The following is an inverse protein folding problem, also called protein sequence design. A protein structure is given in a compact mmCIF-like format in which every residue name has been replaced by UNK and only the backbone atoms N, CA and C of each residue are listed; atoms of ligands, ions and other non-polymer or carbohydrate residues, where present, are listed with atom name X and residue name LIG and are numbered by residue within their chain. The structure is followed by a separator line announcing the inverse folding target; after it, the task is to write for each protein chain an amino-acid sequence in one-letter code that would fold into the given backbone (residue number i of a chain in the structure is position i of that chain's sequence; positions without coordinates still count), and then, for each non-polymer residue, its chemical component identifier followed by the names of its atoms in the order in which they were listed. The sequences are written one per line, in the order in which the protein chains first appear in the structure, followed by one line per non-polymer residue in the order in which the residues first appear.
data_IF_176957485792
#
_entry.id   IF_176957485792
#
_cell.length_a   1.000
_cell.length_b   1.000
_cell.length_c   1.000
_cell.angle_alpha   90.00
_cell.angle_beta   90.00
_cell.angle_gamma   90.00
#
_symmetry.space_group_name_H-M   'P 1'
#
loop_
_entity.id
_entity.type
_entity.pdbx_description
1 polymer ?
#
# COMPACT_ATOMS: atom_id res chain seq x y z
N UNK A 1 -25.61 55.34 -66.88
CA UNK A 1 -26.42 56.96 -66.38
C UNK A 1 -27.46 56.17 -65.33
N UNK A 2 -27.59 57.33 -64.26
CA UNK A 2 -28.18 56.54 -63.07
C UNK A 2 -29.52 56.51 -62.81
N UNK A 3 -29.58 56.12 -61.28
CA UNK A 3 -29.16 57.56 -59.82
C UNK A 3 -28.97 55.89 -59.07
N UNK A 4 -28.47 56.79 -58.16
CA UNK A 4 -28.51 57.53 -56.96
C UNK A 4 -29.29 58.20 -56.41
N UNK A 5 -30.20 57.59 -55.26
CA UNK A 5 -30.66 58.41 -54.33
C UNK A 5 -29.86 57.62 -52.98
N UNK A 6 -30.18 59.40 -52.19
CA UNK A 6 -29.18 59.83 -50.45
C UNK A 6 -30.49 60.11 -50.24
N UNK A 7 -30.37 58.99 -48.88
CA UNK A 7 -30.93 59.76 -47.62
C UNK A 7 -30.27 59.61 -46.59
N UNK A 8 -30.01 60.25 -45.72
CA UNK A 8 -29.14 60.25 -44.28
C UNK A 8 -30.14 59.33 -43.56
N UNK A 9 -29.71 59.22 -42.35
CA UNK A 9 -30.75 58.91 -40.85
C UNK A 9 -30.31 57.54 -39.95
N UNK A 10 -29.77 58.05 -38.98
CA UNK A 10 -30.09 57.45 -37.52
C UNK A 10 -29.22 56.26 -37.30
N UNK A 11 -28.43 55.56 -36.85
CA UNK A 11 -28.34 55.76 -35.17
C UNK A 11 -28.48 54.37 -35.02
N UNK A 12 -27.78 53.32 -34.36
CA UNK A 12 -27.94 52.30 -33.01
C UNK A 12 -28.54 51.31 -33.18
N UNK A 13 -28.42 50.41 -32.89
CA UNK A 13 -27.90 49.44 -31.34
C UNK A 13 -26.64 48.50 -32.30
N UNK A 14 -25.77 48.27 -31.62
CA UNK A 14 -24.83 46.88 -31.40
C UNK A 14 -25.20 46.25 -30.59
N UNK A 15 -26.11 45.00 -30.93
CA UNK A 15 -26.28 43.44 -29.87
C UNK A 15 -24.98 42.84 -30.40
N UNK A 16 -24.23 43.08 -29.86
CA UNK A 16 -22.67 41.78 -29.29
C UNK A 16 -23.63 40.82 -28.85
N UNK A 17 -24.23 39.29 -29.74
CA UNK A 17 -24.26 38.21 -28.77
C UNK A 17 -23.23 37.51 -28.87
N UNK A 18 -22.54 38.03 -27.72
CA UNK A 18 -21.74 36.69 -26.26
C UNK A 18 -22.52 35.65 -26.13
N UNK A 19 -22.26 34.43 -27.40
CA UNK A 19 -22.88 33.62 -26.91
C UNK A 19 -21.63 32.70 -25.85
N UNK A 20 -21.87 32.88 -24.49
CA UNK A 20 -21.41 31.85 -23.23
C UNK A 20 -21.38 30.68 -23.81
N UNK A 21 -20.51 29.98 -24.07
CA UNK A 21 -20.03 28.75 -24.05
C UNK A 21 -19.58 28.08 -22.35
N UNK A 22 -20.38 27.38 -21.87
CA UNK A 22 -20.42 27.02 -20.92
C UNK A 22 -18.92 26.13 -20.70
N UNK A 23 -18.34 26.98 -19.86
CA UNK A 23 -16.56 26.45 -19.33
C UNK A 23 -16.72 24.80 -18.56
N UNK A 24 -17.01 23.70 -19.18
CA UNK A 24 -17.25 22.88 -18.77
C UNK A 24 -15.93 22.15 -17.79
N UNK A 25 -16.14 23.01 -16.09
CA UNK A 25 -15.29 22.33 -15.21
C UNK A 25 -14.58 21.43 -15.29
N UNK A 26 -13.52 21.16 -15.64
CA UNK A 26 -12.88 19.71 -15.49
C UNK A 26 -12.35 19.64 -14.33
N UNK A 27 -13.65 19.11 -13.44
CA UNK A 27 -13.29 18.39 -12.50
C UNK A 27 -11.78 17.75 -12.08
N UNK A 28 -10.67 17.85 -11.61
CA UNK A 28 -9.46 17.39 -11.28
C UNK A 28 -9.81 16.13 -10.89
N UNK A 29 -10.05 14.89 -10.87
CA UNK A 29 -10.23 13.98 -10.02
C UNK A 29 -8.92 13.22 -9.32
N UNK A 30 -8.64 13.67 -7.90
CA UNK A 30 -8.26 12.96 -7.30
C UNK A 30 -7.06 14.08 -6.15
N UNK A 31 -7.25 14.68 -6.16
CA UNK A 31 -6.44 15.93 -5.27
C UNK A 31 -6.91 15.66 -3.77
N UNK A 32 -8.30 15.11 -3.52
CA UNK A 32 -8.70 15.81 -2.06
C UNK A 32 -8.73 14.22 -1.00
N UNK A 33 -8.75 12.62 -1.61
CA UNK A 33 -8.94 11.74 -1.11
C UNK A 33 -7.76 10.90 -1.04
N UNK A 34 -6.66 11.62 0.31
CA UNK A 34 -5.81 10.94 1.03
C UNK A 34 -5.75 9.54 1.57
N UNK A 35 -5.49 8.23 1.62
CA UNK A 35 -6.31 7.40 2.36
C UNK A 35 -6.41 7.47 3.60
N UNK A 36 -7.27 6.99 4.22
CA UNK A 36 -7.01 7.30 5.35
C UNK A 36 -6.04 6.20 6.04
N UNK A 37 -5.69 6.38 7.23
CA UNK A 37 -4.28 5.16 8.17
C UNK A 37 -2.97 5.29 7.41
N UNK A 38 -3.00 5.81 5.79
CA UNK A 38 -1.48 6.40 5.15
C UNK A 38 -0.63 7.22 6.31
N UNK A 39 0.44 7.47 6.32
CA UNK A 39 1.37 8.32 6.79
C UNK A 39 0.94 9.91 5.94
N UNK A 40 1.05 11.03 6.67
CA UNK A 40 0.53 12.27 6.04
C UNK A 40 1.28 12.84 4.78
N UNK A 41 0.69 13.09 3.98
CA UNK A 41 1.35 13.52 2.27
C UNK A 41 2.38 14.43 2.42
N UNK A 42 2.67 14.71 3.23
CA UNK A 42 4.22 15.71 3.68
C UNK A 42 5.55 14.81 4.17
N UNK A 43 5.09 13.31 4.35
CA UNK A 43 5.65 12.64 4.94
C UNK A 43 6.50 12.36 3.06
N UNK A 44 5.60 11.48 2.13
CA UNK A 44 5.86 11.05 0.76
C UNK A 44 6.49 12.22 0.17
N UNK A 45 5.96 13.12 0.65
CA UNK A 45 6.58 14.61 -0.30
C UNK A 45 7.90 14.47 -0.07
N UNK A 46 8.97 14.36 1.12
CA UNK A 46 9.97 14.30 2.07
C UNK A 46 10.84 13.20 0.98
N UNK A 47 10.17 11.97 0.92
CA UNK A 47 10.71 11.14 0.14
C UNK A 47 10.81 11.21 -1.04
N UNK A 48 9.91 11.77 -2.04
CA UNK A 48 10.34 12.23 -3.25
C UNK A 48 11.13 13.04 -3.57
N UNK A 49 11.39 14.34 -2.63
CA UNK A 49 11.99 15.18 -2.90
C UNK A 49 13.52 15.30 -2.40
N UNK A 50 13.71 13.99 -1.82
CA UNK A 50 15.16 13.62 -1.43
C UNK A 50 15.30 12.34 -2.88
N UNK A 51 15.08 12.13 -3.59
CA UNK A 51 14.81 10.81 -4.27
C UNK A 51 15.31 11.07 -5.95
N UNK A 52 16.28 11.76 -6.27
CA UNK A 52 16.47 12.74 -7.54
C UNK A 52 16.48 11.47 -8.85
N UNK A 53 16.91 10.50 -8.53
CA UNK A 53 16.40 9.00 -9.09
C UNK A 53 15.11 9.21 -9.76
N UNK A 54 14.19 8.96 -9.08
CA UNK A 54 12.60 9.08 -9.39
C UNK A 54 12.38 10.18 -9.96
N UNK A 55 12.87 11.27 -9.07
CA UNK A 55 12.31 12.63 -9.89
C UNK A 55 12.81 12.95 -11.13
N UNK A 56 13.62 11.88 -11.97
CA UNK A 56 14.00 12.30 -13.16
C UNK A 56 12.88 11.34 -14.04
N UNK A 57 12.24 10.59 -13.72
CA UNK A 57 11.52 9.40 -14.30
C UNK A 57 10.21 9.34 -14.43
N UNK A 58 9.43 10.04 -12.90
CA UNK A 58 8.22 10.38 -12.31
C UNK A 58 7.38 11.11 -11.81
N UNK A 59 6.42 12.37 -12.27
CA UNK A 59 6.46 12.63 -11.31
C UNK A 59 5.94 12.99 -10.07
N UNK A 60 5.85 13.85 -9.59
CA UNK A 60 5.36 13.82 -7.48
C UNK A 60 3.69 13.53 -7.80
N UNK A 61 3.00 13.81 -8.56
CA UNK A 61 1.90 13.20 -9.10
C UNK A 61 1.26 11.92 -8.99
N UNK A 62 1.98 11.38 -10.24
CA UNK A 62 2.32 9.62 -10.10
C UNK A 62 2.38 9.32 -8.75
N UNK A 63 3.72 9.33 -8.32
CA UNK A 63 4.29 8.52 -7.18
C UNK A 63 2.86 8.88 -6.15
N UNK A 64 2.25 10.07 -5.99
CA UNK A 64 0.81 10.04 -5.17
C UNK A 64 0.02 9.19 -5.52
N UNK A 65 -0.48 8.78 -6.92
CA UNK A 65 -1.41 7.88 -7.05
C UNK A 65 -1.10 6.69 -6.79
N UNK A 66 0.33 6.29 -6.95
CA UNK A 66 0.77 4.63 -6.49
C UNK A 66 0.86 4.50 -4.95
N UNK A 67 0.82 5.20 -4.54
CA UNK A 67 1.05 5.22 -2.97
C UNK A 67 -0.77 5.46 -2.59
N UNK A 68 -1.63 6.03 -3.13
CA UNK A 68 -3.23 5.77 -3.14
C UNK A 68 -3.28 4.14 -3.05
N UNK A 69 -2.93 3.33 -4.69
CA UNK A 69 -3.62 2.52 -5.16
C UNK A 69 -2.96 1.51 -4.02
N UNK A 70 -1.54 1.49 -3.53
CA UNK A 70 -0.65 0.81 -2.67
C UNK A 70 -1.80 0.65 -1.00
N UNK A 71 -2.49 1.49 -0.84
CA UNK A 71 -3.18 1.81 0.22
C UNK A 71 -4.49 0.45 0.20
N UNK A 72 -5.61 1.45 -1.06
CA UNK A 72 -6.98 1.33 -1.65
C UNK A 72 -6.82 0.11 -2.40
N UNK A 73 -5.92 -0.62 -3.22
CA UNK A 73 -5.83 -1.39 -3.97
C UNK A 73 -6.14 -0.65 -4.82
N UNK A 74 -6.37 -1.19 -6.64
CA UNK A 74 -6.85 -0.95 -7.66
C UNK A 74 -7.26 -1.68 -8.32
N UNK A 75 -8.13 -1.67 -9.66
CA UNK A 75 -8.77 -2.91 -10.63
C UNK A 75 -8.10 -4.02 -10.70
N UNK A 76 -6.83 -3.95 -10.89
CA UNK A 76 -5.85 -5.52 -11.39
C UNK A 76 -5.31 -5.91 -10.12
N UNK A 77 -5.32 -4.84 -8.96
CA UNK A 77 -5.03 -5.73 -7.39
C UNK A 77 -6.10 -5.28 -6.40
N UNK A 78 -7.01 -5.55 -6.32
CA UNK A 78 -8.14 -4.95 -5.57
C UNK A 78 -8.03 -4.57 -3.91
N UNK A 79 -6.66 -5.90 -3.65
CA UNK A 79 -6.44 -5.64 -2.49
C UNK A 79 -5.74 -5.11 -2.26
N UNK A 80 -5.58 -4.06 -1.44
CA UNK A 80 -4.34 -2.76 -0.93
C UNK A 80 -4.33 -3.46 0.65
N UNK A 81 -3.16 -2.71 0.78
CA UNK A 81 -2.35 -2.62 2.21
C UNK A 81 -3.43 -2.60 3.15
N UNK A 82 -4.48 -1.88 3.43
CA UNK A 82 -5.09 -1.57 4.55
C UNK A 82 -6.44 -2.94 4.46
N UNK A 83 -6.66 -3.30 3.72
CA UNK A 83 -6.96 -5.02 3.84
C UNK A 83 -6.57 -5.61 4.05
N UNK A 84 -5.28 -5.82 3.97
CA UNK A 84 -3.85 -6.85 4.32
C UNK A 84 -3.78 -6.69 6.25
N UNK A 85 -4.10 -5.50 6.49
CA UNK A 85 -3.69 -5.26 7.80
C UNK A 85 -4.85 -5.18 8.63
N UNK A 86 -6.43 -5.02 7.65
CA UNK A 86 -7.53 -5.55 8.70
C UNK A 86 -7.17 -6.90 8.84
N UNK A 87 -6.89 -7.69 7.59
CA UNK A 87 -7.63 -9.20 7.87
C UNK A 87 -5.97 -9.56 8.98
N UNK A 88 -4.90 -9.32 9.27
CA UNK A 88 -3.93 -9.54 10.00
C UNK A 88 -4.02 -9.42 11.03
N UNK A 89 -4.49 -8.75 11.68
CA UNK A 89 -5.76 -7.95 12.98
C UNK A 89 -6.72 -9.01 13.53
N UNK A 90 -7.05 -8.90 12.44
CA UNK A 90 -8.70 -10.22 12.71
C UNK A 90 -8.17 -11.25 13.92
N UNK A 91 -9.26 -11.21 14.80
CA UNK A 91 -8.84 -12.29 15.97
C UNK A 91 -7.31 -12.24 16.54
N UNK A 92 -6.82 -10.85 16.55
CA UNK A 92 -6.13 -10.93 17.64
C UNK A 92 -5.74 -10.49 18.78
N UNK A 93 -5.58 -11.00 20.17
CA UNK A 93 -5.43 -10.75 21.61
C UNK A 93 -5.07 -9.18 22.05
N UNK A 94 -5.59 -8.75 22.54
CA UNK A 94 -5.42 -7.44 23.12
C UNK A 94 -4.26 -7.47 23.77
N UNK A 95 -3.16 -8.49 24.47
CA UNK A 95 -2.03 -7.91 24.69
C UNK A 95 -0.92 -7.86 22.95
N UNK A 96 -1.39 -8.48 22.16
CA UNK A 96 -0.43 -8.28 20.74
C UNK A 96 -1.04 -7.21 19.95
N UNK A 97 -2.41 -6.46 19.90
CA UNK A 97 -2.45 -5.49 19.25
C UNK A 97 -1.91 -4.53 19.11
N UNK A 98 -1.62 -3.82 19.67
CA UNK A 98 -1.36 -3.13 19.84
C UNK A 98 0.24 -2.78 18.58
N UNK A 99 1.27 -4.10 19.75
CA UNK A 99 2.52 -4.22 18.73
C UNK A 99 2.12 -4.85 17.01
N UNK A 100 1.44 -5.36 16.86
CA UNK A 100 1.05 -5.80 15.54
C UNK A 100 0.68 -4.32 14.85
N UNK A 101 -0.18 -4.02 15.25
CA UNK A 101 -0.28 -2.86 14.39
C UNK A 101 0.66 -1.86 14.30
N UNK A 102 1.46 -1.48 15.23
CA UNK A 102 2.97 -0.32 15.20
C UNK A 102 3.90 -0.91 14.17
N UNK A 103 4.12 -2.67 14.12
CA UNK A 103 4.46 -3.16 13.37
C UNK A 103 4.46 -2.99 11.88
N UNK A 104 3.15 -3.24 11.63
CA UNK A 104 2.44 -3.58 10.58
C UNK A 104 2.67 -1.47 9.75
N UNK A 105 1.46 -0.68 10.90
CA UNK A 105 2.45 0.80 10.46
C UNK A 105 3.42 1.31 9.79
N UNK A 106 4.39 0.18 10.44
CA UNK A 106 5.49 0.77 9.94
C UNK A 106 6.38 0.26 8.58
N UNK A 107 5.67 -0.90 8.54
CA UNK A 107 6.10 -1.54 7.63
C UNK A 107 5.13 -1.19 6.33
N UNK A 108 4.22 -0.94 6.20
CA UNK A 108 3.17 -0.37 5.26
C UNK A 108 4.30 1.14 5.00
N UNK A 109 4.41 1.86 5.85
CA UNK A 109 5.01 3.15 5.53
C UNK A 109 6.17 2.90 4.31
N UNK A 110 7.33 1.78 4.93
CA UNK A 110 8.20 2.01 4.41
C UNK A 110 8.30 1.14 2.90
N UNK A 111 7.72 0.25 2.57
CA UNK A 111 6.87 -0.46 1.59
C UNK A 111 6.10 0.42 0.32
N UNK A 112 5.13 1.19 1.01
CA UNK A 112 4.23 2.13 0.00
C UNK A 112 5.65 3.27 -0.43
N UNK A 113 6.51 3.77 0.21
CA UNK A 113 7.52 4.71 -0.33
C UNK A 113 8.41 4.64 -0.95
N UNK A 114 8.77 3.23 -1.33
CA UNK A 114 9.73 2.45 -1.87
C UNK A 114 8.95 1.81 -3.36
N UNK A 115 7.92 1.40 -2.89
CA UNK A 115 7.30 0.49 -4.44
C UNK A 115 6.42 1.26 -5.23
N UNK A 116 5.66 2.55 -4.85
CA UNK A 116 5.38 3.68 -5.53
C UNK A 116 5.97 4.42 -6.17
N UNK A 117 7.31 4.14 -6.45
CA UNK A 117 8.66 4.25 -6.93
C UNK A 117 8.22 4.20 -8.76
N UNK A 118 8.81 4.94 -9.58
CA UNK A 118 8.93 4.14 -11.39
C UNK A 118 9.93 3.04 -11.09
N UNK A 119 9.19 2.16 -11.97
CA UNK A 119 10.26 0.42 -11.94
C UNK A 119 11.34 0.36 -12.38
N UNK A 120 11.55 1.19 -13.05
CA UNK A 120 12.95 1.60 -13.32
C UNK A 120 14.17 2.06 -12.08
N UNK A 121 13.90 2.74 -11.52
CA UNK A 121 14.63 2.80 -10.11
C UNK A 121 14.08 2.39 -8.53
N UNK A 122 13.24 1.56 -8.71
CA UNK A 122 12.27 0.85 -7.11
C UNK A 122 13.46 -0.65 -7.14
N UNK A 123 13.30 -0.61 -5.67
CA UNK A 123 13.97 -1.70 -4.87
C UNK A 123 12.69 -2.86 -4.74
N UNK A 124 11.56 -2.52 -4.43
CA UNK A 124 10.31 -3.35 -4.29
C UNK A 124 9.80 -3.46 -5.34
N UNK A 125 9.63 -4.35 -5.88
CA UNK A 125 8.85 -5.06 -7.11
C UNK A 125 7.69 -5.93 -6.68
N UNK A 126 6.78 -5.99 -7.43
CA UNK A 126 5.07 -6.36 -7.52
C UNK A 126 5.10 -7.90 -7.01
N UNK A 127 6.46 -8.28 -7.57
CA UNK A 127 7.01 -10.18 -6.95
C UNK A 127 6.95 -10.05 -5.57
N UNK A 128 7.97 -9.22 -5.19
CA UNK A 128 8.31 -9.62 -3.83
C UNK A 128 6.99 -8.95 -3.07
N UNK A 129 6.04 -8.22 -3.04
CA UNK A 129 4.72 -7.84 -2.25
C UNK A 129 3.96 -9.31 -2.63
N UNK A 130 3.73 -9.90 -3.75
CA UNK A 130 3.06 -10.82 -3.69
C UNK A 130 3.92 -12.38 -3.12
N UNK A 131 4.87 -12.41 -2.77
CA UNK A 131 5.76 -13.46 -1.56
C UNK A 131 5.31 -12.94 -0.23
N UNK A 132 5.65 -11.44 -0.10
CA UNK A 132 5.16 -11.19 1.78
C UNK A 132 3.86 -11.28 1.54
N UNK A 133 2.78 -11.22 0.74
CA UNK A 133 1.73 -10.85 0.93
C UNK A 133 1.39 -12.43 1.17
N UNK A 134 1.87 -13.60 0.50
CA UNK A 134 1.51 -15.09 1.02
C UNK A 134 1.84 -15.44 2.76
N UNK A 135 3.28 -15.08 2.65
CA UNK A 135 4.17 -15.45 4.19
C UNK A 135 2.87 -14.71 5.22
N UNK A 136 2.61 -13.31 5.37
CA UNK A 136 1.69 -12.62 5.98
C UNK A 136 -0.15 -13.64 6.22
N UNK A 137 -0.57 -13.61 5.23
CA UNK A 137 -1.43 -14.32 5.27
C UNK A 137 -1.61 -16.29 5.88
N UNK A 138 -0.96 -16.80 5.48
CA UNK A 138 -0.53 -18.00 5.81
C UNK A 138 0.39 -17.91 7.25
N UNK A 139 0.71 -17.04 8.11
CA UNK A 139 0.70 -16.69 9.11
C UNK A 139 -0.22 -16.79 10.64
N UNK A 140 0.03 -18.09 11.38
CA UNK A 140 -1.26 -17.88 12.39
C UNK A 140 -1.26 -18.09 13.59
N UNK A 141 -1.61 -17.70 14.83
CA UNK A 141 -1.87 -16.80 15.65
C UNK A 141 -0.50 -16.24 16.16
N UNK A 142 -1.15 -14.99 17.27
CA UNK A 142 -0.20 -14.00 17.49
C UNK A 142 1.02 -13.48 17.10
N UNK A 143 2.18 -14.65 17.99
CA UNK A 143 3.15 -14.91 17.88
C UNK A 143 3.82 -15.27 16.07
N UNK A 144 3.22 -15.74 15.49
CA UNK A 144 3.26 -16.30 14.41
C UNK A 144 3.04 -14.74 13.10
N UNK A 145 1.98 -14.04 13.37
CA UNK A 145 1.64 -12.96 12.71
C UNK A 145 3.05 -12.47 12.85
N UNK A 146 3.51 -11.81 13.99
CA UNK A 146 4.48 -11.10 14.79
C UNK A 146 5.60 -11.44 14.19
N UNK A 147 6.45 -12.43 13.97
CA UNK A 147 7.35 -13.47 12.87
C UNK A 147 7.54 -12.67 11.76
N UNK A 148 6.21 -13.21 11.40
CA UNK A 148 6.04 -13.11 9.70
C UNK A 148 6.44 -11.75 9.70
N UNK A 149 5.58 -10.14 9.90
CA UNK A 149 6.00 -9.16 9.90
C UNK A 149 7.27 -8.22 10.01
N UNK A 150 8.06 -9.16 11.28
CA UNK A 150 9.35 -8.84 11.56
C UNK A 150 10.60 -9.62 10.33
N UNK A 151 10.28 -11.00 9.62
CA UNK A 151 10.95 -11.37 8.64
C UNK A 151 10.42 -9.99 7.36
N UNK A 152 9.22 -10.26 7.05
CA UNK A 152 9.40 -8.77 6.05
C UNK A 152 10.33 -7.77 6.11
N UNK A 153 9.68 -7.03 7.39
CA UNK A 153 10.29 -5.38 7.54
C UNK A 153 11.83 -6.00 7.64
N UNK A 154 12.75 -7.09 7.87
CA UNK A 154 13.85 -7.53 7.89
C UNK A 154 14.09 -7.10 6.60
N UNK A 155 13.74 -7.65 5.78
CA UNK A 155 13.91 -7.97 3.83
C UNK A 155 13.45 -6.48 3.30
N UNK A 156 12.44 -5.91 3.72
CA UNK A 156 12.61 -4.77 3.05
C UNK A 156 13.10 -3.36 3.79
N UNK A 157 14.15 -3.86 4.99
CA UNK A 157 15.11 -2.67 4.96
C UNK A 157 16.67 -3.61 4.54
N UNK A 158 16.52 -4.69 4.43
CA UNK A 158 17.74 -5.12 3.53
C UNK A 158 17.72 -4.78 1.99
N UNK A 159 16.50 -4.74 1.35
CA UNK A 159 16.52 -4.46 0.12
C UNK A 159 16.70 -2.59 -0.40
N UNK A 160 16.40 -1.90 0.81
CA UNK A 160 16.46 -0.76 1.02
C UNK A 160 17.91 -0.48 0.86
N UNK A 161 18.53 -0.89 2.14
CA UNK A 161 19.80 -0.94 2.10
C UNK A 161 21.17 -0.82 0.84
N UNK A 162 20.75 -2.18 0.03
CA UNK A 162 20.80 -2.99 -0.78
C UNK A 162 22.08 -4.35 -0.40
N UNK A 163 21.36 -4.64 0.96
CA UNK A 163 22.37 -5.82 1.41
C UNK A 163 21.34 -7.29 1.22
N UNK A 164 20.26 -6.90 0.68
CA UNK A 164 19.52 -7.88 -0.08
C UNK A 164 18.90 -7.32 -1.69
N UNK A 165 19.06 -8.55 -2.41
CA UNK A 165 18.70 -8.41 -3.65
C UNK A 165 17.31 -8.91 -3.49
N UNK A 166 16.38 -8.35 -4.72
CA UNK A 166 15.11 -8.79 -4.69
C UNK A 166 15.02 -10.01 -5.42
N UNK A 167 15.65 -10.70 -6.18
CA UNK A 167 15.56 -11.95 -6.38
C UNK A 167 16.05 -13.32 -5.18
N UNK A 168 16.44 -13.26 -4.00
CA UNK A 168 16.50 -13.93 -2.75
C UNK A 168 15.66 -13.75 -2.25
N UNK A 169 14.18 -13.18 -2.88
CA UNK A 169 13.32 -12.97 -2.10
C UNK A 169 12.53 -14.14 -2.87
N UNK A 170 12.37 -15.39 -2.63
CA UNK A 170 11.44 -16.30 -2.99
C UNK A 170 10.51 -17.49 -1.91
N UNK A 171 9.80 -18.56 -2.48
CA UNK A 171 9.03 -18.96 -1.39
C UNK A 171 9.97 -19.84 -0.88
N UNK A 172 10.99 -20.60 -1.23
CA UNK A 172 11.61 -21.47 -0.97
C UNK A 172 12.48 -20.98 0.26
N UNK A 173 12.65 -19.63 0.65
CA UNK A 173 13.43 -18.92 1.59
C UNK A 173 12.51 -19.12 2.64
N UNK A 174 11.01 -18.74 2.49
CA UNK A 174 10.53 -18.65 3.92
C UNK A 174 9.91 -20.30 4.22
N UNK A 175 10.21 -21.28 3.47
CA UNK A 175 9.73 -22.75 3.80
C UNK A 175 10.94 -23.22 4.96
N UNK A 176 11.79 -22.46 4.26
CA UNK A 176 13.41 -23.04 5.14
C UNK A 176 13.00 -22.26 5.98
N UNK A 177 13.05 -21.15 6.46
CA UNK A 177 12.74 -20.55 7.72
C UNK A 177 12.01 -20.90 8.55
N UNK A 178 10.44 -21.45 8.13
CA UNK A 178 9.45 -22.39 9.23
C UNK A 178 9.74 -23.57 9.38
N UNK A 179 10.52 -24.39 8.42
CA UNK A 179 11.15 -25.53 8.92
C UNK A 179 12.33 -25.21 10.14
N UNK A 180 13.15 -24.43 10.22
CA UNK A 180 13.88 -24.04 11.19
C UNK A 180 13.48 -23.75 12.18
N UNK A 181 12.71 -22.75 12.31
CA UNK A 181 11.80 -22.41 13.31
C UNK A 181 11.21 -23.62 14.52
N UNK A 182 10.58 -24.59 13.58
CA UNK A 182 10.03 -25.57 13.92
C UNK A 182 11.10 -26.66 14.47
N UNK A 183 12.12 -26.80 14.08
CA UNK A 183 12.93 -27.87 14.55
C UNK A 183 13.72 -26.84 15.97
N UNK A 184 13.63 -25.49 16.50
CA UNK A 184 13.64 -24.75 17.58
C UNK A 184 13.10 -24.32 18.82
N UNK A 185 11.68 -24.66 18.14
CA UNK A 185 10.71 -24.54 19.22
C UNK A 185 11.02 -26.06 20.46
N UNK A 186 10.83 -25.88 21.75
CA UNK A 186 10.55 -27.17 22.50
C UNK A 186 9.15 -27.53 21.97
N UNK A 187 9.58 -29.46 21.62
CA UNK A 187 8.41 -30.04 21.78
C UNK A 187 7.89 -29.51 23.03
N UNK A 188 6.20 -28.80 22.93
CA UNK A 188 5.09 -28.63 24.06
C UNK A 188 4.62 -30.48 24.44
N UNK A 189 5.40 -30.71 25.36
CA UNK A 189 5.14 -32.41 25.66
C UNK A 189 3.23 -32.10 25.73
N UNK A 190 2.32 -32.48 25.11
CA UNK A 190 1.49 -32.96 24.84
C UNK A 190 0.83 -34.19 26.56
N UNK A 191 0.87 -33.06 27.46
CA UNK A 191 0.80 -33.83 29.35
C UNK A 191 -0.77 -33.92 28.64
N UNK A 192 -1.29 -34.99 28.19
CA UNK A 192 -2.55 -35.09 27.80
C UNK A 192 -3.03 -36.55 28.48
N UNK A 193 -3.68 -35.96 29.85
CA UNK A 193 -4.62 -36.28 30.26
C UNK A 193 -4.53 -38.53 30.29
N UNK A 194 -3.87 -38.76 31.59
CA UNK A 194 -4.18 -40.40 31.78
C UNK A 194 -5.44 -40.40 32.51
N UNK A 195 -6.20 -39.85 32.07
CA UNK A 195 -7.97 -40.89 32.44
C UNK A 195 -7.75 -41.46 33.75
N UNK A 196 -8.61 -40.80 34.60
CA UNK A 196 -9.65 -41.19 35.71
C UNK A 196 -9.41 -42.65 35.03
N UNK A 197 -9.54 -44.06 35.92
CA UNK A 197 -10.39 -45.38 35.79
C UNK A 197 -9.82 -46.19 36.74
N UNK A 198 -10.41 -46.52 38.09
CA UNK A 198 -10.84 -47.03 38.59
C UNK A 198 -10.91 -46.95 40.76
N UNK A 199 -12.12 -46.73 40.70
CA UNK A 199 -13.02 -47.53 41.79
C UNK A 199 -12.99 -48.80 41.50
N UNK A 200 -12.89 -49.95 42.65
CA UNK A 200 -13.89 -50.69 43.27
C UNK A 200 -14.08 -51.00 44.31
N UNK A 201 -15.24 -50.98 45.22
CA UNK A 201 -15.30 -50.84 46.61
C UNK A 201 -15.17 -52.56 46.99
N UNK A 202 -15.52 -52.93 48.19
CA UNK A 202 -15.13 -53.87 48.88
C UNK A 202 -14.88 -52.91 50.67
#
# INVERSE_FOLDING_TARGET
MPPRFWFAGAAIVLMLGCTAAPTRSVTTPAQDEWPRGAPPRAHYARLYEGDEANQRVQTKAEYYRWIVRFYEGWPMFPTGWRDTETQLLEGVDEEHYAIITAKLSYLGHLISGEWAKDNGVRRIHSSTLMVWGALLRDAHEDAGKERAIDHVTEDVLGLLSGTLSADAIDRERYQNLSAHDTLTQPVRSEAGSLRDARTPGG
#
